data_IF_746793809892
#
_entry.id   IF_746793809892
#
_cell.length_a   1.000
_cell.length_b   1.000
_cell.length_c   1.000
_cell.angle_alpha   90.00
_cell.angle_beta   90.00
_cell.angle_gamma   90.00
#
_symmetry.space_group_name_H-M   'P 1'
#
loop_
_entity.id
_entity.type
_entity.pdbx_description
1 polymer ?
#
# COMPACT_ATOMS: atom_id res chain seq x y z
N UNK A 1 15.49 5.38 7.09
CA UNK A 1 15.39 3.86 7.11
C UNK A 1 13.31 3.28 6.45
N UNK A 2 13.33 2.36 6.20
CA UNK A 2 12.14 2.04 6.01
C UNK A 2 11.87 0.81 6.16
N UNK A 3 10.57 0.56 7.02
CA UNK A 3 10.68 -0.73 7.56
C UNK A 3 9.43 -1.72 6.87
N UNK A 4 10.09 -2.72 6.12
CA UNK A 4 8.98 -3.54 5.67
C UNK A 4 8.44 -4.08 7.14
N UNK A 5 7.19 -4.63 6.87
CA UNK A 5 6.64 -5.55 7.94
C UNK A 5 6.17 -6.74 7.63
N UNK A 6 7.49 -7.62 8.52
CA UNK A 6 7.27 -8.64 8.10
C UNK A 6 6.08 -9.44 8.84
N UNK A 7 4.78 -9.70 8.63
CA UNK A 7 3.75 -10.68 9.12
C UNK A 7 3.67 -11.66 8.60
N UNK A 8 4.87 -12.66 7.82
CA UNK A 8 4.76 -13.75 7.38
C UNK A 8 3.58 -13.85 5.97
N UNK A 9 3.41 -12.68 5.76
CA UNK A 9 2.18 -12.83 4.67
C UNK A 9 2.67 -11.41 3.57
N UNK A 10 3.42 -11.62 3.03
CA UNK A 10 3.80 -10.69 1.91
C UNK A 10 4.96 -11.53 1.31
N UNK A 11 4.77 -10.67 -0.38
CA UNK A 11 6.17 -10.96 -1.04
C UNK A 11 7.38 -9.73 -0.75
N UNK A 12 7.63 -10.55 0.23
CA UNK A 12 8.88 -9.26 0.92
C UNK A 12 10.11 -9.35 0.20
N UNK A 13 10.30 -10.33 -0.39
CA UNK A 13 12.17 -10.50 -0.74
C UNK A 13 11.74 -9.82 -2.16
N UNK A 14 10.59 -9.52 -3.19
CA UNK A 14 10.49 -8.51 -3.92
C UNK A 14 10.55 -7.27 -3.86
N UNK A 15 9.98 -6.88 -2.81
CA UNK A 15 9.87 -5.50 -2.12
C UNK A 15 11.55 -4.71 -1.74
N UNK A 16 12.25 -5.98 -0.87
CA UNK A 16 13.14 -5.19 -0.44
C UNK A 16 13.93 -5.53 -1.78
N UNK A 17 14.04 -6.59 -2.80
CA UNK A 17 15.20 -6.10 -4.07
C UNK A 17 14.88 -5.10 -4.65
N UNK A 18 13.24 -4.67 -4.58
CA UNK A 18 13.15 -3.18 -5.36
C UNK A 18 13.53 -2.24 -4.44
N UNK A 19 13.78 -2.15 -3.23
CA UNK A 19 14.25 -1.15 -2.34
C UNK A 19 15.78 -0.58 -2.74
N UNK A 20 16.37 -2.44 -2.56
CA UNK A 20 17.60 -1.93 -2.50
C UNK A 20 18.25 -1.38 -3.99
N UNK A 21 17.62 -2.20 -5.34
CA UNK A 21 18.08 -1.27 -6.40
C UNK A 21 17.94 0.16 -6.79
N UNK A 22 16.67 0.33 -5.72
CA UNK A 22 16.63 1.96 -5.52
C UNK A 22 17.41 2.53 -4.63
N UNK A 23 18.17 2.26 -3.96
CA UNK A 23 19.16 2.52 -3.12
C UNK A 23 18.45 3.56 -1.84
N UNK A 24 17.34 2.48 -1.34
CA UNK A 24 17.20 3.05 -0.36
C UNK A 24 17.15 1.79 1.26
N UNK A 25 17.64 2.51 2.31
CA UNK A 25 17.73 1.67 3.65
C UNK A 25 16.63 1.48 3.83
N UNK A 26 16.62 -0.18 4.32
CA UNK A 26 15.31 -0.71 4.56
C UNK A 26 15.71 -1.63 6.05
N UNK A 27 14.80 -1.88 6.71
CA UNK A 27 14.81 -2.84 7.19
C UNK A 27 14.09 -3.77 7.37
N UNK A 28 13.65 -5.40 7.51
CA UNK A 28 12.22 -6.31 7.42
C UNK A 28 12.50 -6.88 8.85
N UNK A 29 11.29 -6.46 9.61
CA UNK A 29 10.80 -6.10 10.61
C UNK A 29 9.57 -6.91 11.48
N UNK A 30 9.34 -7.19 12.38
CA UNK A 30 8.16 -7.41 13.18
C UNK A 30 8.60 -6.64 14.75
N UNK A 31 9.26 -6.17 15.19
CA UNK A 31 9.58 -5.43 16.16
C UNK A 31 9.03 -3.87 16.17
N UNK A 32 8.33 -4.12 17.11
CA UNK A 32 7.80 -2.46 17.50
C UNK A 32 8.40 -1.32 17.84
N UNK A 33 9.71 -1.60 18.17
CA UNK A 33 10.57 -0.36 18.52
C UNK A 33 11.56 -0.52 17.51
N UNK A 34 11.93 -1.32 16.36
CA UNK A 34 12.30 -0.87 15.22
C UNK A 34 11.55 -0.47 14.01
N UNK A 35 10.31 -0.67 14.15
CA UNK A 35 8.95 0.20 13.15
C UNK A 35 8.95 1.37 14.45
N UNK A 36 8.99 1.73 14.97
CA UNK A 36 8.45 2.93 15.78
C UNK A 36 10.03 3.82 15.46
N UNK A 37 11.11 3.16 15.21
CA UNK A 37 12.78 3.68 14.86
C UNK A 37 12.37 4.27 13.38
N UNK A 38 11.87 3.88 12.51
CA UNK A 38 11.66 3.87 11.28
C UNK A 38 11.21 5.05 10.78
N UNK A 39 11.79 5.53 9.35
CA UNK A 39 11.47 6.48 8.99
C UNK A 39 10.04 6.67 7.98
N UNK A 40 9.65 5.80 7.71
CA UNK A 40 8.71 5.24 7.05
C UNK A 40 8.67 3.75 6.74
N UNK A 41 7.26 3.51 6.58
CA UNK A 41 6.77 2.07 7.00
C UNK A 41 6.12 1.56 5.45
N UNK A 42 6.73 0.12 5.02
CA UNK A 42 5.64 -0.48 3.85
C UNK A 42 5.02 -1.80 4.59
N UNK A 43 3.66 -1.88 4.45
CA UNK A 43 3.14 -3.11 4.86
C UNK A 43 2.51 -3.58 3.84
N UNK A 44 3.59 -4.76 3.03
CA UNK A 44 3.01 -5.34 1.61
C UNK A 44 2.14 -6.51 2.21
N UNK A 45 1.57 -6.80 1.26
CA UNK A 45 0.57 -8.06 1.57
C UNK A 45 0.26 -9.20 0.54
N UNK A 46 0.14 -10.39 0.62
CA UNK A 46 -0.57 -11.12 0.12
C UNK A 46 -1.40 -12.46 0.55
N UNK A 47 -2.74 -12.95 -0.05
CA UNK A 47 -3.95 -13.82 0.43
C UNK A 47 -4.77 -13.11 0.54
N UNK A 48 -5.43 -13.50 1.91
CA UNK A 48 -6.97 -13.55 2.03
C UNK A 48 -6.87 -12.21 3.32
N UNK A 49 -7.83 -11.28 3.44
CA UNK A 49 -7.98 -10.45 4.23
C UNK A 49 -8.05 -11.16 5.81
N UNK A 50 -8.99 -11.44 6.25
CA UNK A 50 -9.38 -12.25 7.27
C UNK A 50 -8.32 -12.81 7.53
N UNK A 51 -7.29 -13.77 7.28
CA UNK A 51 -5.97 -14.33 7.71
C UNK A 51 -4.94 -13.54 7.82
N UNK A 52 -5.09 -12.46 6.99
CA UNK A 52 -4.01 -11.56 7.18
C UNK A 52 -4.26 -10.22 8.74
N UNK A 53 -5.10 -10.36 8.73
CA UNK A 53 -5.67 -9.16 10.38
C UNK A 53 -5.42 -10.31 11.50
N UNK A 54 -5.97 -11.76 11.33
CA UNK A 54 -5.53 -12.66 12.59
C UNK A 54 -4.00 -12.49 12.72
N UNK A 55 -3.43 -13.06 11.68
CA UNK A 55 -1.65 -12.62 11.66
C UNK A 55 -1.31 -11.04 12.29
N UNK A 56 -1.48 -10.02 12.12
CA UNK A 56 -1.28 -8.43 12.72
C UNK A 56 -2.01 -8.65 14.09
N UNK A 57 -3.27 -9.10 14.05
CA UNK A 57 -3.55 -9.10 15.36
C UNK A 57 -2.68 -10.29 16.62
N UNK A 58 -2.24 -11.48 16.20
CA UNK A 58 -0.99 -12.35 16.86
C UNK A 58 -0.23 -11.87 17.13
N UNK A 59 0.33 -11.05 16.32
CA UNK A 59 2.05 -10.33 16.94
C UNK A 59 1.62 -9.13 16.92
N UNK A 60 0.31 -9.06 17.49
CA UNK A 60 0.42 -7.38 18.11
C UNK A 60 0.31 -5.94 16.92
N UNK A 61 0.84 -6.31 16.03
CA UNK A 61 1.25 -5.49 14.82
C UNK A 61 0.03 -4.30 14.24
N UNK A 62 -1.33 -4.69 14.71
CA UNK A 62 -2.14 -3.97 14.58
C UNK A 62 -2.25 -2.38 15.17
N UNK A 63 -2.32 -2.41 16.49
CA UNK A 63 -2.24 -1.26 17.51
C UNK A 63 -0.65 -0.70 16.64
N UNK A 64 0.49 -1.17 16.69
CA UNK A 64 1.39 -0.46 15.80
C UNK A 64 1.09 0.37 14.36
N UNK A 65 0.75 0.04 13.69
CA UNK A 65 0.32 0.11 12.64
C UNK A 65 -0.21 1.61 12.21
N UNK A 66 -1.62 1.51 13.77
CA UNK A 66 -2.57 2.29 13.87
C UNK A 66 -1.81 3.72 14.36
N UNK A 67 -0.51 3.18 15.03
CA UNK A 67 -0.11 4.81 15.85
C UNK A 67 0.97 4.95 14.80
N UNK A 68 1.61 4.07 13.89
CA UNK A 68 2.14 4.66 12.89
C UNK A 68 1.96 5.88 11.79
N UNK A 69 0.52 5.02 11.59
CA UNK A 69 -0.44 5.58 10.65
C UNK A 69 -1.32 6.99 11.31
N UNK A 70 -1.37 6.94 12.67
CA UNK A 70 -1.61 8.62 12.78
C UNK A 70 -0.27 9.18 13.62
N UNK A 71 0.87 9.40 13.29
CA UNK A 71 1.85 9.92 13.82
C UNK A 71 2.41 10.65 13.28
N UNK A 72 1.49 10.53 11.71
CA UNK A 72 2.13 11.35 10.49
C UNK A 72 3.16 10.99 9.75
N UNK A 73 3.94 9.40 10.12
CA UNK A 73 4.69 8.97 9.69
C UNK A 73 4.38 8.57 8.13
N UNK A 74 5.23 8.39 7.31
CA UNK A 74 4.66 7.69 5.69
C UNK A 74 4.52 6.49 5.77
N UNK A 75 3.54 5.86 5.24
CA UNK A 75 2.81 4.12 5.64
C UNK A 75 2.67 4.11 4.14
N UNK A 76 3.09 3.15 3.51
CA UNK A 76 2.32 2.61 2.19
C UNK A 76 2.12 1.13 2.09
N UNK A 77 0.74 0.99 1.93
CA UNK A 77 -0.05 -0.36 1.80
C UNK A 77 0.65 -0.89 0.32
N UNK A 78 0.69 -1.92 -0.09
CA UNK A 78 1.29 -2.75 -1.01
C UNK A 78 -0.24 -3.74 -1.40
N UNK A 79 -1.20 -3.96 -2.36
CA UNK A 79 -1.67 -4.90 -2.62
C UNK A 79 -2.68 -5.23 -1.45
N UNK A 80 -3.02 -6.64 -0.79
CA UNK A 80 -3.47 -6.46 0.11
C UNK A 80 -2.98 -5.52 1.55
N UNK A 81 -1.86 -5.35 1.76
CA UNK A 81 -1.30 -4.21 2.58
C UNK A 81 -2.10 -2.96 2.36
N UNK A 82 -2.56 -2.71 1.02
CA UNK A 82 -3.23 -1.45 0.79
C UNK A 82 -4.96 -1.61 1.34
N UNK A 83 -5.30 -2.69 1.52
CA UNK A 83 -6.44 -3.19 1.27
C UNK A 83 -6.66 -3.50 3.19
N UNK A 84 -5.86 -3.46 3.59
CA UNK A 84 -5.78 -3.55 5.00
C UNK A 84 -5.85 -2.88 5.83
N UNK A 85 -5.29 -1.66 5.40
CA UNK A 85 -5.64 -0.13 5.93
C UNK A 85 -7.14 0.85 5.88
N UNK A 86 -8.18 -0.15 5.15
CA UNK A 86 -9.64 0.23 5.07
C UNK A 86 -9.78 -0.06 6.37
N UNK A 87 -11.46 0.27 6.93
CA UNK A 87 -12.06 -0.16 7.44
C UNK A 87 -12.67 -1.33 7.76
N UNK A 88 -12.72 -2.10 6.17
CA UNK A 88 -13.19 -3.50 6.41
C UNK A 88 -13.51 -4.30 5.24
N UNK A 89 -13.43 -5.46 5.12
CA UNK A 89 -13.10 -6.68 4.22
C UNK A 89 -14.63 -7.29 3.80
N UNK A 90 -15.53 -7.90 2.91
CA UNK A 90 -16.05 -8.82 2.70
C UNK A 90 -15.78 -9.70 2.25
N UNK A 91 -14.61 -10.19 2.15
CA UNK A 91 -13.48 -11.07 1.71
C UNK A 91 -13.96 -12.33 2.76
N UNK A 92 -14.46 -13.31 2.19
CA UNK A 92 -14.85 -14.43 2.99
C UNK A 92 -15.68 -14.78 4.25
N UNK A 93 -15.35 -13.34 5.02
CA UNK A 93 -16.70 -13.29 6.43
C UNK A 93 -16.50 -11.69 6.27
N UNK A 94 -17.15 -10.82 7.30
CA UNK A 94 -17.07 -9.64 7.48
C UNK A 94 -16.00 -9.24 8.44
N UNK A 95 -14.76 -8.80 8.20
CA UNK A 95 -13.28 -8.45 8.69
C UNK A 95 -13.34 -7.04 9.31
N UNK A 96 -12.82 -6.38 10.09
CA UNK A 96 -12.25 -5.31 10.30
C UNK A 96 -10.97 -5.29 9.59
N UNK A 97 -10.64 -3.84 9.12
CA UNK A 97 -9.35 -3.76 8.89
C UNK A 97 -8.36 -2.51 9.93
N UNK A 98 -7.46 -2.09 9.52
CA UNK A 98 -6.47 -0.94 9.95
C UNK A 98 -7.68 0.09 10.81
N UNK A 99 -8.56 0.15 9.82
CA UNK A 99 -9.44 1.44 10.44
C UNK A 99 -8.04 2.97 10.09
N UNK A 100 -7.68 2.84 8.84
CA UNK A 100 -6.81 4.12 8.58
C UNK A 100 -7.15 4.99 7.20
N UNK A 101 -8.00 4.20 6.42
CA UNK A 101 -8.60 4.71 5.66
C UNK A 101 -10.31 4.03 5.39
N UNK A 102 -11.44 5.45 5.02
CA UNK A 102 -12.90 5.17 4.88
C UNK A 102 -12.71 4.15 3.59
N UNK A 103 -13.89 3.19 4.38
CA UNK A 103 -14.61 2.81 3.14
C UNK A 103 -14.46 0.83 3.01
N UNK A 104 -14.59 0.35 2.27
CA UNK A 104 -14.87 -1.48 1.98
C UNK A 104 -14.31 -1.67 1.04
N UNK A 105 -13.33 -3.00 1.83
CA UNK A 105 -12.86 -3.74 0.78
C UNK A 105 -14.28 -5.31 0.00
N UNK A 106 -14.31 -4.92 -1.43
CA UNK A 106 -15.41 -5.71 -1.89
C UNK A 106 -14.83 -6.35 -2.62
N UNK A 107 -15.51 -7.49 -2.94
CA UNK A 107 -15.24 -8.67 -4.14
C UNK A 107 -15.47 -7.93 -5.78
N UNK A 108 -14.71 -7.91 -6.66
CA UNK A 108 -15.11 -7.75 -8.15
C UNK A 108 -16.20 -8.30 -8.68
N UNK A 109 -17.20 -8.03 -8.87
CA UNK A 109 -18.21 -8.53 -9.66
C UNK A 109 -18.84 -7.58 -11.54
N UNK A 110 -17.52 -8.29 -11.93
CA UNK A 110 -17.33 -7.82 -13.59
C UNK A 110 -17.60 -8.80 -14.47
N UNK A 111 -17.98 -8.35 -15.63
CA UNK A 111 -17.89 -9.74 -16.87
C UNK A 111 -16.80 -9.99 -17.26
N UNK A 112 -15.60 -9.64 -16.45
CA UNK A 112 -14.49 -10.35 -16.84
C UNK A 112 -13.56 -10.92 -16.13
N UNK A 113 -12.74 -11.96 -16.65
CA UNK A 113 -11.35 -13.45 -16.01
C UNK A 113 -12.01 -12.23 -14.37
N UNK A 114 -12.06 -13.11 -13.25
CA UNK A 114 -11.32 -12.90 -11.98
C UNK A 114 -10.30 -13.97 -11.14
N UNK A 115 -9.42 -13.43 -10.95
CA UNK A 115 -8.91 -12.10 -10.54
C UNK A 115 -8.19 -11.27 -11.57
N UNK A 116 -8.57 -10.04 -11.46
CA UNK A 116 -7.79 -9.07 -12.38
C UNK A 116 -6.45 -8.98 -12.54
N UNK A 117 -6.05 -9.76 -13.52
CA UNK A 117 -4.60 -9.77 -13.31
C UNK A 117 -3.85 -9.68 -14.69
N UNK A 118 -2.71 -9.00 -14.36
CA UNK A 118 -1.76 -8.14 -15.34
C UNK A 118 -1.68 -6.82 -15.61
N UNK A 119 -1.25 -6.44 -16.63
CA UNK A 119 -0.81 -5.11 -16.62
C UNK A 119 -2.28 -4.29 -16.94
N UNK A 120 -2.36 -3.29 -16.36
CA UNK A 120 -3.33 -2.18 -16.82
C UNK A 120 -2.91 -0.72 -17.03
N UNK A 121 -3.53 0.23 -17.35
CA UNK A 121 -3.76 1.34 -17.50
C UNK A 121 -4.16 1.83 -16.40
N UNK A 122 -3.02 2.79 -15.21
CA UNK A 122 -3.36 3.61 -14.30
C UNK A 122 -3.90 5.10 -14.80
N UNK A 123 -4.87 5.82 -14.26
CA UNK A 123 -4.78 7.01 -14.97
C UNK A 123 -4.78 7.98 -13.42
N UNK A 124 -4.02 9.12 -13.94
CA UNK A 124 -4.04 9.89 -12.52
C UNK A 124 -5.22 10.61 -12.16
N UNK A 125 -5.40 10.81 -10.91
CA UNK A 125 -6.57 12.06 -10.27
C UNK A 125 -5.59 12.65 -9.45
N UNK A 126 -5.47 14.07 -9.62
CA UNK A 126 -5.18 14.95 -8.51
C UNK A 126 -3.30 15.20 -8.80
N UNK A 127 -2.78 15.61 -8.02
CA UNK A 127 -1.48 15.68 -8.07
C UNK A 127 -1.14 15.33 -6.62
N UNK A 128 0.11 14.32 -6.42
CA UNK A 128 0.75 13.95 -5.36
C UNK A 128 2.69 13.26 -5.33
N UNK A 129 3.01 13.83 -4.31
CA UNK A 129 4.51 13.33 -4.29
C UNK A 129 4.68 12.22 -4.89
N UNK A 130 4.17 11.20 -4.54
CA UNK A 130 3.79 9.61 -5.70
C UNK A 130 4.42 9.60 -7.28
N UNK A 131 3.20 10.96 -7.71
CA UNK A 131 3.77 11.04 -9.56
C UNK A 131 4.84 11.52 -10.35
N UNK A 132 5.44 12.32 -9.21
CA UNK A 132 6.84 12.57 -9.48
C UNK A 132 7.97 11.68 -10.74
N UNK A 133 7.76 11.99 -11.92
CA UNK A 133 8.68 11.39 -13.16
C UNK A 133 7.40 10.13 -13.62
N UNK A 134 6.28 9.82 -13.16
CA UNK A 134 5.55 9.02 -13.47
C UNK A 134 4.34 9.57 -14.74
N UNK A 135 4.33 9.22 -15.79
CA UNK A 135 3.20 9.61 -17.04
C UNK A 135 1.81 9.32 -16.46
N UNK A 136 1.14 10.49 -16.92
CA UNK A 136 -0.07 10.14 -16.89
C UNK A 136 -0.93 8.17 -18.05
N UNK A 137 -1.54 7.37 -17.56
CA UNK A 137 -1.78 6.50 -17.94
C UNK A 137 -0.56 5.24 -18.25
N UNK A 138 0.31 5.40 -17.42
CA UNK A 138 1.00 4.46 -17.61
C UNK A 138 0.42 3.23 -16.81
N UNK A 139 1.35 2.23 -17.42
CA UNK A 139 0.67 0.78 -16.98
C UNK A 139 1.80 0.06 -16.08
N UNK A 140 0.39 -0.19 -15.18
CA UNK A 140 1.00 -1.45 -13.58
C UNK A 140 0.39 -2.65 -13.59
N UNK A 141 1.43 -3.33 -12.55
CA UNK A 141 0.54 -4.69 -12.68
C UNK A 141 -0.22 -4.95 -11.35
N UNK A 142 -1.19 -5.48 -12.14
CA UNK A 142 -2.26 -6.09 -10.81
C UNK A 142 -2.64 -7.62 -10.88
N UNK A 143 -2.53 -7.75 -10.14
CA UNK A 143 -3.09 -9.56 -9.13
C UNK A 143 -4.62 -9.38 -8.06
N UNK A 144 -5.42 -9.11 -8.17
CA UNK A 144 -6.70 -8.81 -6.84
C UNK A 144 -7.87 -9.26 -7.71
N UNK A 145 -8.72 -10.21 -6.67
CA UNK A 145 -9.89 -10.44 -6.89
C UNK A 145 -11.37 -9.06 -6.29
N UNK A 146 -10.35 -8.54 -4.93
CA UNK A 146 -11.31 -7.43 -4.70
C UNK A 146 -10.73 -6.49 -4.78
N UNK A 147 -11.55 -5.17 -4.35
CA UNK A 147 -11.02 -3.71 -4.63
C UNK A 147 -11.80 -2.61 -3.43
N UNK A 148 -11.44 -1.83 -3.43
CA UNK A 148 -11.84 -1.01 -1.88
C UNK A 148 -13.00 0.17 -2.44
N UNK A 149 -14.16 -0.09 -2.56
CA UNK A 149 -15.15 0.89 -2.89
C UNK A 149 -14.95 2.09 -1.63
N UNK A 150 -14.57 3.07 -1.91
CA UNK A 150 -14.43 4.01 -0.97
C UNK A 150 -14.51 5.47 -2.16
N UNK A 151 -14.39 6.79 -1.17
CA UNK A 151 -14.92 8.23 -1.70
C UNK A 151 -13.87 8.27 -2.61
N UNK A 152 -13.99 9.18 -3.30
CA UNK A 152 -12.87 9.47 -4.78
C UNK A 152 -11.89 10.82 -3.85
N UNK A 153 -12.43 10.85 -2.97
CA UNK A 153 -11.96 11.95 -2.14
C UNK A 153 -10.30 11.73 -1.53
N UNK A 154 -9.91 10.42 -1.59
CA UNK A 154 -8.82 9.88 -1.73
C UNK A 154 -8.06 8.49 -2.27
N UNK A 155 -8.78 9.39 -3.63
CA UNK A 155 -8.19 8.48 -5.24
C UNK A 155 -7.44 9.36 -5.76
N UNK A 156 -6.08 8.82 -6.06
CA UNK A 156 -5.30 9.57 -6.74
C UNK A 156 -5.02 8.46 -8.31
N UNK A 157 -4.68 7.75 -8.42
CA UNK A 157 -4.96 6.78 -9.45
C UNK A 157 -5.90 5.98 -9.44
N UNK A 158 -6.38 5.75 -11.02
CA UNK A 158 -7.85 4.89 -11.10
C UNK A 158 -7.91 3.49 -12.30
N UNK A 159 -7.71 2.82 -12.47
CA UNK A 159 -7.44 2.02 -13.89
C UNK A 159 -9.57 1.16 -14.06
N UNK A 160 -9.16 1.15 -15.25
CA UNK A 160 -10.84 0.53 -15.53
C UNK A 160 -10.63 -1.17 -16.01
N UNK A 161 -11.44 -1.60 -15.03
CA UNK A 161 -11.54 -3.36 -15.33
C UNK A 161 -12.92 -3.63 -14.90
N UNK A 162 -14.03 -2.88 -15.92
CA UNK A 162 -15.39 -3.13 -15.76
C UNK A 162 -16.25 -2.39 -14.44
N UNK A 163 -15.19 -1.73 -13.59
CA UNK A 163 -15.81 -0.59 -12.40
C UNK A 163 -14.14 -0.19 -12.52
N UNK A 164 -14.50 1.09 -12.05
CA UNK A 164 -13.59 2.32 -11.91
C UNK A 164 -12.70 1.32 -10.46
N UNK A 165 -11.78 1.01 -10.45
CA UNK A 165 -10.87 0.43 -9.27
C UNK A 165 -9.82 1.28 -9.23
N UNK A 166 -9.41 1.75 -7.63
CA UNK A 166 -8.62 2.74 -7.13
C UNK A 166 -7.71 1.93 -7.17
N UNK A 167 -6.81 2.12 -8.00
CA UNK A 167 -5.21 1.47 -8.53
C UNK A 167 -4.71 2.44 -7.24
N UNK A 168 -4.54 3.71 -7.01
CA UNK A 168 -3.73 3.87 -6.16
C UNK A 168 -4.53 5.09 -4.77
N UNK A 169 -4.26 5.12 -3.60
CA UNK A 169 -5.36 5.73 -2.56
C UNK A 169 -4.30 6.64 -1.58
N UNK A 170 -4.57 8.03 -1.12
CA UNK A 170 -3.71 8.64 -0.32
C UNK A 170 -4.60 9.32 0.57
N UNK A 171 -4.41 9.39 1.65
CA UNK A 171 -4.86 10.77 2.35
C UNK A 171 -3.93 11.17 4.23
N UNK A 172 -3.41 12.09 3.92
CA UNK A 172 -2.48 12.62 4.44
C UNK A 172 -0.90 11.79 4.46
N UNK A 173 -0.36 10.97 5.39
CA UNK A 173 0.87 10.11 4.95
C UNK A 173 0.71 8.68 4.90
N UNK A 174 -0.78 8.39 4.55
CA UNK A 174 -0.94 6.96 4.35
C UNK A 174 -1.42 6.67 2.84
N UNK A 175 -0.47 5.92 2.38
CA UNK A 175 -0.39 5.65 0.73
C UNK A 175 -0.99 4.33 0.61
N UNK A 176 -1.94 4.07 -0.86
CA UNK A 176 -2.36 2.50 -0.84
C UNK A 176 -2.12 2.24 -2.10
N UNK A 177 -1.18 1.33 -2.45
CA UNK A 177 -1.43 0.98 -4.46
C UNK A 177 -2.00 -0.55 -4.12
N UNK A 178 -3.24 -0.70 -5.54
CA UNK A 178 -3.68 -2.08 -5.04
C UNK A 178 -2.95 -2.65 -6.07
N UNK A 179 -2.40 -2.40 -7.17
CA UNK A 179 -1.02 -2.79 -7.82
C UNK A 179 0.30 -3.41 -7.23
N UNK A 180 0.97 -3.75 -7.67
CA UNK A 180 2.31 -4.32 -7.33
C UNK A 180 3.35 -3.55 -7.75
N UNK A 181 4.00 -2.09 -7.03
CA UNK A 181 4.96 -1.40 -7.09
C UNK A 181 5.91 -2.17 -7.95
N UNK A 182 6.38 -2.99 -7.08
CA UNK A 182 7.63 -4.45 -7.06
C UNK A 182 7.67 -5.18 -8.21
N UNK A 183 6.88 -5.15 -9.46
CA UNK A 183 6.13 -6.02 -10.44
C UNK A 183 6.00 -5.32 -11.24
N UNK A 184 5.63 -3.52 -11.59
CA UNK A 184 5.23 -2.46 -12.40
C UNK A 184 6.48 -2.28 -13.26
N UNK A 185 7.83 -2.71 -13.02
CA UNK A 185 8.66 -1.85 -14.20
C UNK A 185 9.24 -0.86 -13.47
N UNK A 186 9.48 -0.25 -14.75
CA UNK A 186 9.99 1.53 -14.18
C UNK A 186 9.61 2.02 -13.60
N UNK A 187 8.51 1.92 -13.79
CA UNK A 187 6.91 2.72 -13.24
C UNK A 187 6.70 2.58 -11.60
N UNK A 188 6.73 1.16 -11.25
CA UNK A 188 6.81 0.68 -9.79
C UNK A 188 8.40 1.80 -9.24
N UNK A 189 9.41 1.27 -9.99
CA UNK A 189 10.62 1.28 -9.53
C UNK A 189 10.80 3.22 -9.25
N UNK A 190 9.75 3.64 -10.07
CA UNK A 190 9.76 5.47 -9.93
C UNK A 190 9.12 5.62 -8.57
N UNK A 191 7.58 4.94 -8.74
CA UNK A 191 7.08 5.24 -7.62
C UNK A 191 7.58 4.79 -6.14
N UNK A 192 8.12 3.99 -5.89
CA UNK A 192 9.11 3.28 -4.88
C UNK A 192 10.24 4.52 -4.48
N UNK A 193 11.16 5.05 -5.37
CA UNK A 193 11.69 6.08 -5.02
C UNK A 193 10.93 7.57 -4.17
N UNK A 194 9.72 8.03 -5.62
CA UNK A 194 9.02 8.93 -4.82
C UNK A 194 8.59 8.71 -3.63
N UNK A 195 8.33 7.69 -3.02
CA UNK A 195 7.92 7.23 -1.60
C UNK A 195 9.15 7.32 -0.51
N UNK A 196 10.48 6.94 -1.16
CA UNK A 196 11.53 7.05 -0.70
C UNK A 196 11.61 8.80 -0.39
N UNK A 197 11.47 9.65 -1.18
CA UNK A 197 11.86 11.32 -1.25
C UNK A 197 10.84 11.50 0.04
N UNK A 198 9.69 11.25 -0.33
CA UNK A 198 8.27 11.52 1.03
C UNK A 198 8.79 10.97 2.41
N UNK A 199 9.71 10.08 2.93
CA UNK A 199 10.41 9.12 4.02
C UNK A 199 11.48 10.07 4.61
N UNK A 200 12.35 10.84 3.52
CA UNK A 200 13.32 11.67 3.74
C UNK A 200 13.09 12.81 3.62
N UNK A 201 11.84 12.98 3.54
CA UNK A 201 11.51 14.73 3.79
C UNK A 201 10.66 14.64 5.29
N UNK A 202 9.93 13.63 5.69
CA UNK A 202 9.50 13.54 6.83
C UNK A 202 10.52 13.73 7.55
N UNK A 203 11.34 12.75 7.56
CA UNK A 203 12.40 12.99 8.69
C UNK A 203 13.42 13.88 8.58
N UNK A 204 13.45 14.65 7.72
CA UNK A 204 14.43 16.13 7.72
C UNK A 204 13.39 17.21 8.60
N UNK A 205 12.29 17.08 8.72
CA UNK A 205 11.27 17.69 9.28
C UNK A 205 10.74 17.65 10.93
N UNK A 206 11.39 16.28 11.76
CA UNK A 206 11.54 15.71 12.59
C UNK A 206 12.90 16.08 13.06
N UNK A 207 13.50 15.87 12.26
CA UNK A 207 14.83 16.66 13.21
C UNK A 207 15.24 18.63 13.09
N UNK A 208 14.07 19.06 12.70
CA UNK A 208 13.90 20.38 12.43
C UNK A 208 13.25 21.22 13.63
N UNK A 209 12.78 20.16 14.93
CA UNK A 209 12.05 20.78 16.04
C UNK A 209 13.37 20.56 17.23
#
# INVERSE_FOLDING_TARGET
MIAIIDYGMGNIRSVEQALKYIGAEYIVTSDKEEIFRSDGVILPGVGAFPKAMDVLEEKDLVRVLQEVGSSGKPLLGICLGMQLLFEKSEELQDCNGLNLLPGIIRKLKVPYKIPHMGWNELKKEGEIALWNGVEDGSFVYYVHSYYADCSNEIVYGISEYGVKVPGFVAKGNIYGAQFHPEKSGDIGMQMLKNFKGVVEAWKSSQLSI
#
